data_IF_104592613954
#
_entry.id   IF_104592613954
#
_cell.length_a   1.000
_cell.length_b   1.000
_cell.length_c   1.000
_cell.angle_alpha   90.00
_cell.angle_beta   90.00
_cell.angle_gamma   90.00
#
_symmetry.space_group_name_H-M   'P 1'
#
loop_
_entity.id
_entity.type
_entity.pdbx_description
1 polymer ?
#
# COMPACT_ATOMS: atom_id res chain seq x y z
N UNK A 1 2.03 -10.01 -32.66
CA UNK A 1 3.66 -10.37 -32.80
C UNK A 1 3.94 -11.41 -31.69
N UNK A 2 5.03 -12.86 -31.97
CA UNK A 2 5.03 -13.94 -31.23
C UNK A 2 6.53 -13.68 -30.36
N UNK A 3 6.65 -13.28 -29.26
CA UNK A 3 7.72 -13.38 -28.04
C UNK A 3 8.55 -14.01 -28.18
N UNK A 4 10.00 -13.93 -28.45
CA UNK A 4 10.93 -14.71 -28.85
C UNK A 4 11.24 -15.74 -27.96
N UNK A 5 11.70 -16.50 -27.73
CA UNK A 5 12.13 -18.06 -27.07
C UNK A 5 12.15 -17.99 -25.94
N UNK A 6 13.79 -16.84 -26.07
CA UNK A 6 14.24 -16.15 -24.60
C UNK A 6 13.53 -15.72 -23.67
N UNK A 7 12.88 -14.64 -23.93
CA UNK A 7 11.60 -14.02 -22.95
C UNK A 7 10.69 -15.01 -22.60
N UNK A 8 10.38 -15.66 -23.30
CA UNK A 8 8.86 -16.53 -22.08
C UNK A 8 9.43 -17.52 -21.48
N UNK A 9 10.79 -17.89 -21.52
CA UNK A 9 11.87 -18.54 -21.02
C UNK A 9 12.14 -18.13 -19.37
N UNK A 10 12.35 -16.82 -19.51
CA UNK A 10 12.50 -16.23 -18.22
C UNK A 10 11.44 -15.73 -17.83
N UNK A 11 10.45 -15.09 -18.28
CA UNK A 11 9.03 -14.76 -17.57
C UNK A 11 8.59 -16.46 -17.09
N UNK A 12 8.60 -17.18 -17.63
CA UNK A 12 8.34 -18.34 -17.06
C UNK A 12 9.08 -19.02 -16.30
N UNK A 13 10.46 -18.38 -15.61
CA UNK A 13 11.37 -18.74 -14.94
C UNK A 13 10.62 -17.79 -13.63
N UNK A 14 10.25 -16.70 -13.66
CA UNK A 14 10.60 -16.16 -12.67
C UNK A 14 9.37 -16.64 -12.27
N UNK A 15 7.85 -16.03 -13.05
CA UNK A 15 6.75 -16.55 -12.28
C UNK A 15 6.73 -17.64 -11.41
N UNK A 16 7.37 -18.61 -11.98
CA UNK A 16 7.66 -20.19 -11.64
C UNK A 16 8.05 -20.00 -10.47
N UNK A 17 9.39 -19.10 -9.91
CA UNK A 17 9.95 -19.05 -8.57
C UNK A 17 9.12 -17.79 -7.60
N UNK A 18 8.57 -16.90 -8.40
CA UNK A 18 7.63 -16.77 -7.44
C UNK A 18 6.22 -17.30 -7.06
N UNK A 19 5.83 -18.38 -7.64
CA UNK A 19 4.86 -19.01 -7.25
C UNK A 19 5.19 -19.91 -6.50
N UNK A 20 6.23 -20.08 -6.73
CA UNK A 20 7.29 -21.08 -5.57
C UNK A 20 7.68 -20.77 -4.16
N UNK A 21 7.88 -19.62 -4.48
CA UNK A 21 8.32 -18.52 -2.98
C UNK A 21 6.65 -18.74 -2.06
N UNK A 22 5.54 -18.00 -2.88
CA UNK A 22 4.43 -17.90 -2.24
C UNK A 22 3.95 -19.21 -1.32
N UNK A 23 4.44 -20.43 -2.32
CA UNK A 23 3.97 -22.14 -2.25
C UNK A 23 4.22 -22.15 -0.49
N UNK A 24 5.92 -22.04 -0.83
CA UNK A 24 6.66 -22.11 0.20
C UNK A 24 6.55 -21.19 1.71
N UNK A 25 6.35 -19.87 1.65
CA UNK A 25 5.71 -19.39 2.67
C UNK A 25 4.76 -19.93 2.88
N UNK A 26 3.35 -19.77 2.29
CA UNK A 26 2.16 -21.13 3.12
C UNK A 26 2.10 -22.08 3.20
N UNK A 27 3.57 -23.00 2.55
CA UNK A 27 3.55 -24.66 3.31
C UNK A 27 4.18 -24.11 4.67
N UNK A 28 5.53 -22.98 4.67
CA UNK A 28 5.76 -23.31 6.05
C UNK A 28 5.20 -22.64 6.62
N UNK A 29 3.98 -21.90 6.65
CA UNK A 29 3.10 -21.50 7.53
C UNK A 29 2.38 -22.36 8.02
N UNK A 30 1.78 -23.23 7.32
CA UNK A 30 1.33 -24.69 7.04
C UNK A 30 1.93 -25.72 8.04
N UNK A 31 3.28 -25.73 8.00
CA UNK A 31 3.92 -26.86 8.24
C UNK A 31 4.30 -26.79 9.90
N UNK A 32 4.38 -25.21 10.04
CA UNK A 32 4.59 -24.63 11.29
C UNK A 32 3.40 -24.85 12.38
N UNK A 33 2.06 -24.50 11.81
CA UNK A 33 1.47 -24.56 12.29
C UNK A 33 1.09 -26.20 13.13
N UNK A 34 1.27 -27.25 11.90
CA UNK A 34 1.11 -28.65 12.30
C UNK A 34 2.25 -29.12 13.11
N UNK A 35 3.49 -29.01 12.77
CA UNK A 35 4.75 -29.61 13.40
C UNK A 35 4.74 -28.83 14.45
N UNK A 36 4.74 -28.09 15.37
CA UNK A 36 4.79 -27.73 16.45
C UNK A 36 3.69 -28.40 17.30
N UNK A 37 2.71 -29.03 16.77
CA UNK A 37 1.93 -29.95 17.48
C UNK A 37 2.27 -31.68 17.65
N UNK A 38 3.21 -31.68 17.11
CA UNK A 38 3.92 -33.52 16.13
C UNK A 38 5.32 -33.23 17.50
N UNK A 39 6.02 -32.12 17.02
CA UNK A 39 7.61 -32.05 17.57
C UNK A 39 7.50 -32.26 18.98
N UNK A 40 6.40 -31.80 19.66
CA UNK A 40 6.50 -31.41 21.49
C UNK A 40 6.24 -33.03 22.44
N UNK A 41 6.58 -34.04 21.67
CA UNK A 41 7.17 -35.29 22.36
C UNK A 41 8.08 -36.02 22.05
N UNK A 42 9.11 -35.40 21.66
CA UNK A 42 10.51 -35.99 21.20
C UNK A 42 12.14 -34.95 21.79
N UNK A 43 11.29 -34.05 23.00
CA UNK A 43 12.31 -33.27 23.35
C UNK A 43 12.46 -33.40 24.81
N UNK A 44 13.31 -33.50 25.68
CA UNK A 44 13.50 -34.02 26.43
C UNK A 44 13.19 -32.21 27.28
N UNK A 45 12.35 -32.62 28.85
CA UNK A 45 11.77 -31.18 29.18
C UNK A 45 13.17 -30.27 29.83
N UNK A 46 14.86 -30.22 29.46
CA UNK A 46 15.46 -29.43 29.97
C UNK A 46 15.76 -28.78 28.11
N UNK A 47 15.51 -29.48 27.10
CA UNK A 47 15.17 -28.86 25.55
C UNK A 47 14.48 -27.89 25.67
N UNK A 48 13.52 -28.10 26.23
CA UNK A 48 11.98 -27.34 26.20
C UNK A 48 12.35 -25.75 26.80
N UNK A 49 13.13 -25.45 27.58
CA UNK A 49 13.31 -24.59 28.36
C UNK A 49 13.69 -23.44 27.70
N UNK A 50 15.30 -24.01 27.38
CA UNK A 50 16.24 -23.20 26.13
C UNK A 50 15.74 -22.77 24.60
N UNK A 51 14.65 -23.30 24.28
CA UNK A 51 13.68 -23.17 23.23
C UNK A 51 12.56 -21.81 23.68
N UNK A 52 11.63 -21.97 24.69
CA UNK A 52 10.86 -21.06 25.09
C UNK A 52 12.04 -19.43 25.19
N UNK A 53 12.94 -19.82 25.90
CA UNK A 53 13.78 -18.59 26.08
C UNK A 53 14.02 -17.84 25.08
N UNK A 54 14.10 -18.15 23.10
CA UNK A 54 14.45 -17.60 22.36
C UNK A 54 12.58 -17.33 21.55
N UNK A 55 11.79 -18.00 22.13
CA UNK A 55 10.47 -17.71 21.34
C UNK A 55 9.58 -17.09 22.22
N UNK A 56 10.57 -16.59 23.67
CA UNK A 56 9.38 -15.75 24.80
C UNK A 56 9.76 -14.16 24.24
N UNK A 57 10.72 -13.57 23.96
CA UNK A 57 11.02 -12.35 23.16
C UNK A 57 9.77 -11.20 22.59
N UNK A 58 8.45 -11.63 22.40
CA UNK A 58 7.39 -10.71 21.92
C UNK A 58 6.10 -11.42 22.31
N UNK A 59 6.17 -12.76 21.72
CA UNK A 59 4.53 -12.95 21.44
C UNK A 59 4.13 -13.13 22.47
N UNK A 60 4.34 -13.47 24.02
CA UNK A 60 3.89 -13.37 25.36
C UNK A 60 3.56 -12.52 25.79
N UNK A 61 3.36 -10.93 25.91
CA UNK A 61 3.56 -9.99 25.96
C UNK A 61 2.15 -9.61 25.25
N UNK A 62 1.56 -9.75 24.53
CA UNK A 62 0.40 -9.44 23.39
C UNK A 62 -0.80 -10.05 23.60
N UNK A 63 -1.94 -9.73 23.28
CA UNK A 63 -3.52 -10.69 23.25
C UNK A 63 -3.58 -11.28 21.76
N UNK A 64 -3.47 -12.75 21.75
CA UNK A 64 -3.43 -13.60 20.28
C UNK A 64 -4.43 -12.55 19.47
N UNK A 65 -5.38 -11.92 19.93
CA UNK A 65 -6.47 -11.18 19.17
C UNK A 65 -6.56 -10.06 19.20
N UNK A 66 -6.93 -9.03 17.93
CA UNK A 66 -6.98 -8.09 17.58
C UNK A 66 -8.55 -7.61 18.24
N UNK A 67 -8.07 -6.34 18.49
CA UNK A 67 -9.32 -5.45 19.92
C UNK A 67 -9.54 -4.33 19.26
N UNK A 68 -10.49 -3.79 18.83
CA UNK A 68 -11.33 -2.50 18.22
C UNK A 68 -9.98 -1.34 19.51
N UNK A 69 -9.38 -0.55 19.16
CA UNK A 69 -8.99 0.14 20.48
C UNK A 69 -9.46 1.63 20.25
N UNK A 70 -9.80 2.14 18.88
CA UNK A 70 -10.55 3.46 18.98
C UNK A 70 -11.63 3.42 17.92
N UNK A 71 -13.01 4.06 17.89
CA UNK A 71 -13.92 4.63 16.96
C UNK A 71 -14.44 5.73 16.89
N UNK A 72 -13.91 6.59 15.82
CA UNK A 72 -14.31 8.08 15.60
C UNK A 72 -15.82 8.13 14.59
N UNK A 73 -16.35 8.69 14.88
CA UNK A 73 -17.38 9.03 14.07
C UNK A 73 -17.24 10.86 13.36
N UNK A 74 -17.39 11.24 12.39
CA UNK A 74 -17.52 12.55 11.60
C UNK A 74 -18.85 12.52 10.45
N UNK A 75 -19.26 13.84 10.73
CA UNK A 75 -20.34 14.11 9.58
C UNK A 75 -19.53 14.69 8.31
N UNK A 76 -20.19 13.86 7.42
CA UNK A 76 -19.32 13.82 6.04
C UNK A 76 -18.93 15.06 4.96
N UNK A 77 -20.25 16.02 5.46
CA UNK A 77 -20.51 17.17 4.86
C UNK A 77 -19.26 18.27 5.72
N UNK A 78 -18.47 17.98 6.51
CA UNK A 78 -17.67 18.31 7.61
C UNK A 78 -16.35 18.57 7.05
N UNK A 79 -16.07 17.69 6.00
CA UNK A 79 -14.93 17.95 5.34
C UNK A 79 -14.55 17.64 3.63
N UNK A 80 -13.66 17.71 3.14
CA UNK A 80 -13.47 17.82 1.83
C UNK A 80 -12.05 17.38 1.54
N UNK A 81 -11.63 17.08 2.23
CA UNK A 81 -10.07 16.30 2.38
C UNK A 81 -9.70 15.59 3.38
N UNK A 82 -8.73 14.78 2.71
CA UNK A 82 -8.01 13.47 3.80
C UNK A 82 -6.54 13.72 3.69
N UNK A 83 -6.18 13.70 5.15
CA UNK A 83 -4.49 13.76 5.08
C UNK A 83 -4.57 12.62 6.49
N UNK A 84 -3.82 11.55 5.68
CA UNK A 84 -3.35 10.45 6.78
C UNK A 84 -1.53 10.98 6.97
N UNK A 85 -1.21 10.44 8.07
CA UNK A 85 -0.12 10.22 8.34
C UNK A 85 0.14 9.67 9.50
N UNK A 86 0.92 8.27 8.88
CA UNK A 86 1.06 7.14 9.91
C UNK A 86 2.76 6.00 9.80
N UNK A 87 2.93 6.02 11.05
CA UNK A 87 4.15 5.66 11.54
C UNK A 87 4.08 4.13 11.11
N UNK A 88 3.07 3.30 10.95
CA UNK A 88 3.56 2.16 11.14
C UNK A 88 2.22 1.60 10.92
N UNK A 89 1.83 0.52 10.63
CA UNK A 89 0.94 -0.83 10.23
C UNK A 89 0.12 -0.53 8.90
N UNK A 90 -0.98 -1.13 9.15
CA UNK A 90 -1.83 -1.35 7.96
C UNK A 90 -2.69 -0.21 7.73
N UNK A 91 -3.08 0.86 6.63
CA UNK A 91 -4.58 1.66 6.17
C UNK A 91 -5.15 1.34 5.47
N UNK A 92 -6.06 1.02 5.71
CA UNK A 92 -7.33 0.88 5.14
C UNK A 92 -8.07 1.84 4.44
N UNK A 93 -8.47 2.56 2.97
CA UNK A 93 -9.63 3.18 3.01
C UNK A 93 -10.61 2.63 2.32
N UNK A 94 -11.67 3.00 2.75
CA UNK A 94 -13.01 2.00 1.94
C UNK A 94 -13.90 2.71 1.88
N UNK A 95 -15.07 2.92 0.67
CA UNK A 95 -16.29 3.51 0.34
C UNK A 95 -17.05 2.72 0.62
N UNK A 96 -18.20 3.78 1.35
CA UNK A 96 -19.64 3.12 1.99
C UNK A 96 -20.78 3.70 1.48
N UNK A 97 -21.87 3.13 1.86
CA UNK A 97 -22.82 3.75 1.92
C UNK A 97 -23.48 4.20 2.86
N UNK A 98 -23.51 5.31 3.81
CA UNK A 98 -23.74 6.38 4.96
C UNK A 98 -23.68 7.83 4.78
N UNK A 99 -23.96 8.31 6.04
CA UNK A 99 -23.66 10.23 5.96
C UNK A 99 -22.68 10.72 6.86
N UNK A 100 -21.80 9.26 7.39
CA UNK A 100 -20.41 9.15 8.70
C UNK A 100 -19.42 8.69 7.92
N UNK A 101 -18.33 9.06 8.07
CA UNK A 101 -16.95 9.26 8.33
C UNK A 101 -16.86 8.27 9.51
N UNK A 102 -16.27 6.73 9.36
CA UNK A 102 -15.72 6.30 10.43
C UNK A 102 -14.12 5.98 10.42
N UNK A 103 -13.56 5.91 11.32
CA UNK A 103 -11.92 5.88 11.82
C UNK A 103 -12.04 4.93 13.07
N UNK A 104 -11.48 3.73 12.50
CA UNK A 104 -11.53 2.56 12.94
C UNK A 104 -10.05 2.35 13.56
N UNK A 105 -9.81 2.48 14.48
CA UNK A 105 -8.18 1.64 15.05
C UNK A 105 -8.15 0.25 15.52
N UNK A 106 -7.56 -0.83 15.59
CA UNK A 106 -7.57 -2.05 15.88
C UNK A 106 -6.08 -2.55 15.83
N UNK A 107 -5.35 -3.09 17.04
CA UNK A 107 -4.70 -3.80 17.27
C UNK A 107 -4.30 -4.94 17.76
N UNK A 108 -3.95 -5.58 18.61
CA UNK A 108 -3.10 -6.79 19.42
C UNK A 108 -2.51 -5.82 20.91
N UNK A 109 -3.08 -6.05 22.06
CA UNK A 109 -3.07 -4.89 22.84
C UNK A 109 -2.07 -5.85 23.91
N UNK A 110 -0.91 -4.67 24.95
CA UNK A 110 -0.62 -5.22 25.53
C UNK A 110 -0.99 -6.43 26.61
N UNK A 111 -1.12 -7.48 27.63
CA UNK A 111 -2.15 -8.23 28.63
C UNK A 111 -1.99 -7.13 29.79
N UNK A 112 -3.11 -7.45 30.34
CA UNK A 112 -3.66 -6.61 31.11
C UNK A 112 -4.09 -4.93 30.84
N UNK A 113 -3.43 -4.87 29.86
CA UNK A 113 -4.10 -3.55 29.40
C UNK A 113 -5.26 -3.53 28.33
N UNK A 114 -5.93 -1.86 28.39
CA UNK A 114 -7.11 -1.84 27.85
C UNK A 114 -7.00 -1.08 26.97
N UNK A 115 -8.15 -1.27 25.67
CA UNK A 115 -8.12 -0.94 24.44
C UNK A 115 -8.42 0.92 24.85
N UNK A 116 -8.29 1.33 25.37
CA UNK A 116 -8.47 3.34 25.69
C UNK A 116 -7.27 3.42 25.50
N UNK A 117 -6.49 2.56 26.69
CA UNK A 117 -5.21 3.12 26.93
C UNK A 117 -3.90 2.74 25.59
N UNK A 118 -4.30 1.77 25.28
CA UNK A 118 -3.30 1.31 24.46
C UNK A 118 -4.00 2.35 22.75
N UNK A 119 -4.95 2.89 22.81
CA UNK A 119 -5.43 3.59 21.63
C UNK A 119 -4.44 4.69 21.20
N UNK A 120 -4.59 5.19 20.26
CA UNK A 120 -3.46 6.67 19.66
C UNK A 120 -4.69 7.80 19.99
N UNK A 121 -4.16 8.33 20.87
CA UNK A 121 -4.32 9.32 21.07
C UNK A 121 -4.40 10.74 20.17
N UNK A 122 -5.68 10.84 20.17
CA UNK A 122 -6.23 12.03 18.91
C UNK A 122 -6.30 11.43 17.41
N UNK A 123 -6.02 9.86 17.14
CA UNK A 123 -5.96 9.53 15.98
C UNK A 123 -6.47 10.38 15.02
N UNK A 124 -7.88 10.78 15.16
CA UNK A 124 -8.75 11.74 14.00
C UNK A 124 -9.37 12.75 14.49
N UNK A 125 -9.11 14.09 13.52
CA UNK A 125 -9.80 15.67 13.99
C UNK A 125 -9.95 15.97 12.34
N UNK A 126 -10.57 16.99 12.83
CA UNK A 126 -11.36 18.04 11.96
C UNK A 126 -10.29 19.17 11.78
N UNK A 127 -9.76 19.68 10.98
CA UNK A 127 -8.54 20.73 10.98
C UNK A 127 -9.33 21.50 9.77
N UNK A 128 -10.11 22.78 9.83
CA UNK A 128 -10.36 23.63 8.42
C UNK A 128 -11.57 22.44 7.99
N UNK A 129 -11.00 22.45 6.40
CA UNK A 129 -11.95 21.30 5.45
C UNK A 129 -11.18 19.74 5.76
N UNK A 130 -10.50 19.52 6.35
CA UNK A 130 -9.34 18.30 6.30
C UNK A 130 -9.62 17.43 7.46
N UNK A 131 -10.23 15.95 6.90
CA UNK A 131 -9.97 15.16 8.26
C UNK A 131 -8.26 14.59 8.36
N UNK A 132 -7.98 14.84 9.60
CA UNK A 132 -6.69 14.37 9.71
C UNK A 132 -6.62 13.00 10.36
N UNK A 133 -6.15 12.03 9.97
CA UNK A 133 -5.66 10.91 10.91
C UNK A 133 -4.29 10.58 10.78
N UNK A 134 -3.90 10.83 12.14
CA UNK A 134 -2.27 10.79 12.52
C UNK A 134 -2.33 9.93 14.03
N UNK A 135 -0.96 8.91 13.46
CA UNK A 135 -0.85 7.95 14.39
C UNK A 135 0.63 8.37 14.58
N UNK A 136 1.33 9.05 15.35
CA UNK A 136 2.77 9.21 15.90
C UNK A 136 3.08 8.13 17.27
N UNK A 137 4.11 7.63 16.69
CA UNK A 137 5.52 7.25 17.91
C UNK A 137 4.69 5.52 17.99
N UNK A 138 5.89 5.09 18.64
CA UNK A 138 5.87 3.45 19.14
C UNK A 138 5.43 3.39 20.04
N UNK A 139 4.15 3.58 20.45
CA UNK A 139 3.33 2.98 21.36
C UNK A 139 3.78 1.30 21.47
N UNK A 140 4.37 0.88 20.81
CA UNK A 140 4.52 -0.64 20.36
C UNK A 140 4.32 -1.70 21.79
N UNK A 141 5.04 -1.05 22.56
CA UNK A 141 4.84 -1.45 23.96
C UNK A 141 3.22 -2.03 24.51
N UNK A 142 2.04 -1.39 23.96
CA UNK A 142 1.24 -0.96 23.97
C UNK A 142 0.06 -1.68 23.03
N UNK A 143 0.65 -1.70 21.92
CA UNK A 143 -0.16 -2.27 21.04
C UNK A 143 0.35 -2.82 19.90
N UNK A 144 0.42 -3.91 18.86
CA UNK A 144 1.01 -4.13 18.10
C UNK A 144 0.53 -4.56 16.90
N UNK A 145 0.63 -4.72 15.53
CA UNK A 145 -0.49 -5.58 14.49
C UNK A 145 -1.68 -4.22 14.35
N UNK A 146 -0.89 -2.67 14.50
CA UNK A 146 -1.84 -1.81 14.24
C UNK A 146 -2.21 -1.77 12.98
N UNK A 147 -4.02 -1.72 13.22
CA UNK A 147 -4.53 -1.21 11.13
C UNK A 147 -5.30 0.12 11.74
N UNK A 148 -5.82 0.58 10.71
CA UNK A 148 -6.49 2.00 11.09
C UNK A 148 -7.68 1.67 9.74
N UNK A 149 -8.64 1.41 9.73
CA UNK A 149 -9.70 1.38 8.34
C UNK A 149 -10.53 2.87 8.86
N UNK A 150 -10.71 3.67 7.48
CA UNK A 150 -10.81 4.75 7.09
C UNK A 150 -12.16 4.66 6.21
N UNK A 151 -13.78 4.55 6.29
CA UNK A 151 -15.19 4.13 6.19
C UNK A 151 -15.60 5.58 5.66
N UNK A 152 -15.51 5.72 4.27
CA UNK A 152 -15.81 7.46 3.82
C UNK A 152 -17.10 6.70 2.76
N UNK A 153 -18.12 7.78 3.61
CA UNK A 153 -19.14 7.78 2.33
C UNK A 153 -18.94 8.47 1.01
N UNK A 154 -19.79 7.39 0.73
CA UNK A 154 -19.53 7.42 -1.20
C UNK A 154 -19.57 9.29 -1.78
N UNK A 155 -20.44 9.65 -1.03
CA UNK A 155 -21.06 11.37 -1.23
C UNK A 155 -19.76 12.08 -1.25
N UNK A 156 -18.74 11.90 -0.04
CA UNK A 156 -17.01 12.53 -0.11
C UNK A 156 -16.12 11.82 -0.89
N UNK A 157 -16.42 10.34 -1.42
CA UNK A 157 -15.14 10.02 -1.44
C UNK A 157 -15.34 10.17 -3.07
N UNK A 158 -16.29 10.35 -3.55
CA UNK A 158 -16.18 11.02 -5.05
C UNK A 158 -16.21 12.13 -5.64
N UNK A 159 -15.31 13.12 -4.61
CA UNK A 159 -15.36 14.50 -4.96
C UNK A 159 -14.82 15.04 -3.68
N UNK A 160 -13.91 14.82 -3.63
CA UNK A 160 -12.40 15.20 -2.78
C UNK A 160 -11.72 16.15 -3.21
N UNK A 161 -11.40 17.40 -2.55
CA UNK A 161 -10.95 18.20 -3.35
C UNK A 161 -8.96 17.85 -3.16
N UNK A 162 -8.97 17.12 -2.03
CA UNK A 162 -7.47 16.52 -1.58
C UNK A 162 -7.65 15.07 -1.34
N UNK A 163 -6.48 14.33 -1.47
CA UNK A 163 -6.28 12.75 -0.38
C UNK A 163 -4.81 12.96 -0.39
N UNK A 164 -3.94 13.18 1.30
CA UNK A 164 -2.64 12.61 0.90
C UNK A 164 -2.66 11.56 1.86
N UNK A 165 -1.34 10.59 1.80
CA UNK A 165 -1.60 9.86 2.69
C UNK A 165 -0.04 9.53 2.62
N UNK A 166 0.95 9.64 3.96
CA UNK A 166 2.22 9.49 4.44
C UNK A 166 1.92 8.14 5.47
N UNK A 167 2.80 7.39 4.93
CA UNK A 167 2.90 5.47 5.57
C UNK A 167 3.85 5.64 5.31
N UNK A 168 4.55 5.43 6.83
CA UNK A 168 6.50 5.35 7.22
C UNK A 168 6.91 4.31 6.80
N UNK A 169 6.05 3.44 7.32
CA UNK A 169 6.70 1.45 7.34
C UNK A 169 5.13 0.58 7.74
N UNK A 170 4.82 -0.33 6.58
CA UNK A 170 3.39 -1.18 6.37
C UNK A 170 2.38 -0.70 5.15
N UNK A 171 1.49 -1.11 4.89
CA UNK A 171 0.77 -1.17 3.86
C UNK A 171 -0.44 -0.12 3.88
N UNK A 172 -0.57 0.53 2.68
CA UNK A 172 -1.59 1.53 2.34
C UNK A 172 -2.64 0.64 1.61
N UNK A 173 -3.77 0.66 1.47
CA UNK A 173 -4.76 0.10 0.81
C UNK A 173 -5.99 1.54 0.34
N UNK A 174 -6.44 1.73 -0.20
CA UNK A 174 -7.42 3.06 -0.82
C UNK A 174 -8.34 2.17 -2.18
N UNK A 175 -9.71 2.30 -1.76
CA UNK A 175 -10.26 1.62 -2.65
C UNK A 175 -11.82 2.69 -2.65
N UNK A 176 -12.11 3.28 -4.23
CA UNK A 176 -13.28 3.51 -4.47
C UNK A 176 -13.22 5.39 -4.37
N UNK A 177 -12.07 6.04 -4.27
CA UNK A 177 -11.74 7.33 -3.46
C UNK A 177 -11.53 8.03 -5.44
N UNK A 178 -12.35 9.16 -5.69
CA UNK A 178 -12.03 10.12 -6.62
C UNK A 178 -11.82 11.54 -5.84
N UNK A 179 -10.51 12.39 -6.47
CA UNK A 179 -9.96 13.57 -5.55
C UNK A 179 -9.37 14.04 -6.85
N UNK A 180 -9.67 15.65 -6.85
CA UNK A 180 -8.69 16.65 -7.71
C UNK A 180 -7.11 16.33 -7.19
N UNK A 181 -6.80 16.47 -6.56
CA UNK A 181 -5.73 15.86 -5.93
C UNK A 181 -4.83 14.92 -5.00
N UNK A 182 -4.37 13.87 -5.84
CA UNK A 182 -3.73 12.87 -4.54
C UNK A 182 -2.26 12.70 -4.90
N UNK A 183 -2.09 12.51 -3.49
CA UNK A 183 -0.52 12.70 -2.86
C UNK A 183 -0.17 11.08 -2.05
N UNK A 184 0.57 10.15 -2.66
CA UNK A 184 1.09 9.09 -2.19
C UNK A 184 2.44 9.11 -1.57
N UNK A 185 2.60 8.69 -0.37
CA UNK A 185 3.87 8.52 -0.07
C UNK A 185 4.36 7.74 0.88
N UNK A 186 4.92 6.50 0.55
CA UNK A 186 5.23 4.97 1.08
C UNK A 186 6.76 5.29 1.44
N UNK A 187 7.35 4.91 2.57
CA UNK A 187 8.58 4.84 2.68
C UNK A 187 9.01 3.48 2.60
N UNK A 188 8.37 2.10 2.87
CA UNK A 188 8.76 0.92 3.36
C UNK A 188 7.33 0.66 3.40
N UNK A 189 6.83 -0.67 2.24
CA UNK A 189 5.74 -1.76 2.37
C UNK A 189 5.19 -1.43 0.93
N UNK A 190 3.77 -2.15 0.76
CA UNK A 190 2.89 -1.99 -0.53
C UNK A 190 2.14 -0.95 -0.24
N UNK A 191 1.50 -0.45 -1.45
CA UNK A 191 0.76 0.62 -1.68
C UNK A 191 -0.04 0.08 -2.87
N UNK A 192 -1.55 -0.10 -2.58
CA UNK A 192 -2.79 -0.22 -3.48
C UNK A 192 -3.59 0.58 -3.07
N UNK A 193 -3.90 1.33 -4.47
CA UNK A 193 -4.61 2.34 -5.28
C UNK A 193 -5.35 1.85 -6.13
N UNK A 194 -6.87 1.75 -5.44
CA UNK A 194 -8.04 1.80 -6.87
C UNK A 194 -9.06 3.20 -6.92
N UNK A 195 -9.26 3.81 -7.68
CA UNK A 195 -9.69 5.03 -8.14
C UNK A 195 -9.63 6.37 -9.26
N UNK A 196 -9.74 7.24 -8.81
CA UNK A 196 -9.61 8.58 -9.84
C UNK A 196 -8.51 9.62 -9.18
N UNK A 197 -7.76 10.49 -9.89
CA UNK A 197 -7.20 11.45 -9.61
C UNK A 197 -7.71 12.50 -10.73
N UNK A 198 -8.23 13.67 -10.20
CA UNK A 198 -8.82 14.25 -12.00
C UNK A 198 -7.49 15.13 -12.24
N UNK A 199 -6.71 15.62 -11.54
CA UNK A 199 -6.03 17.48 -11.85
C UNK A 199 -4.53 16.56 -12.12
N UNK A 200 -4.56 16.19 -10.16
CA UNK A 200 -2.49 15.66 -10.21
C UNK A 200 -2.67 14.46 -9.92
N UNK A 201 -1.64 13.68 -10.01
CA UNK A 201 -1.33 12.37 -8.72
C UNK A 201 0.31 12.99 -8.70
N UNK A 202 0.55 12.58 -7.48
CA UNK A 202 1.83 12.48 -7.22
C UNK A 202 2.18 11.20 -6.21
N UNK A 203 2.76 9.84 -6.48
CA UNK A 203 2.99 9.04 -5.84
C UNK A 203 4.84 8.74 -5.59
N UNK A 204 5.15 8.51 -4.03
CA UNK A 204 6.29 7.74 -3.85
C UNK A 204 5.89 7.14 -3.21
N UNK A 205 7.62 5.89 -3.46
CA UNK A 205 7.62 4.63 -2.90
C UNK A 205 9.15 4.17 -2.58
N UNK A 206 9.67 4.31 -1.27
CA UNK A 206 10.89 4.14 -1.06
C UNK A 206 11.52 2.83 -1.60
N UNK A 207 10.99 1.31 -0.49
CA UNK A 207 10.81 0.28 -1.06
C UNK A 207 9.64 -0.56 -1.11
N UNK A 208 8.89 -1.35 -2.01
CA UNK A 208 8.22 -2.11 -1.80
C UNK A 208 7.46 -1.97 -3.26
N UNK A 209 5.85 -2.39 -3.40
CA UNK A 209 5.05 -2.63 -4.21
C UNK A 209 4.30 -1.57 -4.53
N UNK A 210 3.83 -1.24 -5.66
CA UNK A 210 3.07 -0.12 -6.06
C UNK A 210 1.86 -0.47 -7.25
N UNK A 211 0.37 -0.31 -6.34
CA UNK A 211 -0.14 -0.59 -7.39
C UNK A 211 -0.98 0.35 -7.88
N UNK A 212 -1.44 1.26 -9.00
CA UNK A 212 -1.79 2.06 -9.57
C UNK A 212 -3.34 2.40 -10.18
N UNK A 213 -4.73 1.70 -10.12
CA UNK A 213 -5.57 1.46 -10.84
C UNK A 213 -6.30 2.67 -10.81
N UNK A 214 -6.42 3.46 -11.94
CA UNK A 214 -7.20 4.88 -12.20
C UNK A 214 -8.12 4.95 -13.30
N UNK A 215 -9.44 5.20 -12.80
CA UNK A 215 -10.73 5.05 -13.64
C UNK A 215 -10.55 6.51 -14.57
N UNK A 216 -10.25 7.37 -13.92
CA UNK A 216 -9.73 8.20 -14.00
C UNK A 216 -8.33 9.28 -14.17
N UNK A 217 -7.56 9.44 -15.15
CA UNK A 217 -6.64 9.81 -14.66
C UNK A 217 -6.34 11.26 -14.64
N UNK A 218 -4.89 11.57 -14.41
CA UNK A 218 -4.82 12.97 -14.28
C UNK A 218 -4.59 14.10 -15.24
N UNK A 219 -5.72 15.26 -15.21
CA UNK A 219 -5.80 16.14 -16.68
C UNK A 219 -4.21 16.73 -16.58
N UNK A 220 -3.64 17.13 -15.63
CA UNK A 220 -2.67 18.40 -15.39
C UNK A 220 -0.81 17.50 -15.56
N UNK A 221 -0.73 16.89 -14.36
CA UNK A 221 0.36 15.47 -14.41
C UNK A 221 -0.03 14.62 -13.35
N UNK A 222 1.15 13.48 -13.67
CA UNK A 222 1.73 12.47 -12.58
C UNK A 222 2.91 12.59 -12.82
N UNK A 223 3.13 12.51 -11.09
CA UNK A 223 4.51 12.39 -11.01
C UNK A 223 4.83 10.81 -10.08
N UNK A 224 5.49 9.69 -10.30
CA UNK A 224 5.79 8.43 -10.06
C UNK A 224 7.04 8.15 -9.90
N UNK A 225 7.53 7.92 -8.43
CA UNK A 225 8.74 7.64 -7.66
C UNK A 225 8.61 6.51 -7.28
N UNK A 226 9.52 5.38 -7.26
CA UNK A 226 9.64 4.52 -6.67
C UNK A 226 11.30 3.81 -6.36
N UNK A 227 12.09 4.06 -5.51
CA UNK A 227 13.34 3.51 -5.28
C UNK A 227 13.62 2.27 -5.42
N UNK A 228 13.12 0.70 -4.99
CA UNK A 228 12.94 -0.24 -5.29
C UNK A 228 12.15 -0.92 -5.14
N UNK A 229 11.43 -1.70 -6.01
CA UNK A 229 10.32 -2.52 -6.10
C UNK A 229 9.57 -2.99 -7.33
N UNK A 230 8.65 -2.99 -7.53
CA UNK A 230 7.97 -3.05 -8.76
C UNK A 230 6.66 -1.94 -8.70
N UNK A 231 6.43 -1.63 -10.31
CA UNK A 231 5.35 -0.31 -10.44
C UNK A 231 4.65 -0.68 -11.16
N UNK A 232 3.40 -1.04 -10.99
CA UNK A 232 1.82 -1.13 -11.37
C UNK A 232 1.07 0.22 -11.69
N UNK A 233 1.23 0.76 -13.22
CA UNK A 233 0.19 1.72 -13.32
C UNK A 233 -1.17 1.46 -14.36
N UNK A 234 -1.96 1.31 -13.81
CA UNK A 234 -3.01 1.35 -15.44
C UNK A 234 -4.29 2.49 -15.00
N UNK A 235 -4.18 3.09 -16.34
CA UNK A 235 -5.14 4.18 -17.04
C UNK A 235 -5.82 4.12 -18.11
N UNK A 236 -7.18 4.78 -17.86
CA UNK A 236 -8.39 4.75 -19.10
C UNK A 236 -7.33 4.79 -20.66
N UNK A 237 -7.50 3.58 -21.37
CA UNK A 237 -6.74 3.47 -23.08
C UNK A 237 -7.17 5.00 -23.58
N UNK A 238 -8.00 5.79 -23.16
CA UNK A 238 -8.15 6.89 -23.96
C UNK A 238 -7.61 8.06 -23.47
N UNK A 239 -6.53 7.81 -22.33
CA UNK A 239 -5.80 9.04 -21.81
C UNK A 239 -4.92 9.69 -22.82
N UNK A 240 -4.89 10.82 -22.85
CA UNK A 240 -4.31 11.77 -23.61
C UNK A 240 -3.02 12.49 -22.39
N UNK A 241 -1.79 12.16 -22.92
CA UNK A 241 -0.52 12.64 -22.31
C UNK A 241 0.70 12.24 -23.34
N UNK A 242 1.70 13.34 -22.45
CA UNK A 242 3.26 13.42 -22.47
C UNK A 242 4.12 12.63 -21.35
N UNK A 243 4.74 11.69 -21.47
CA UNK A 243 5.44 11.12 -20.29
C UNK A 243 6.86 11.23 -21.20
N UNK A 244 7.72 11.70 -19.50
CA UNK A 244 9.06 10.98 -19.48
C UNK A 244 9.69 10.25 -18.66
N UNK A 245 10.41 8.95 -18.81
CA UNK A 245 10.79 8.09 -18.14
C UNK A 245 11.88 8.30 -17.68
N UNK A 246 12.63 8.35 -16.64
CA UNK A 246 13.98 7.87 -15.68
C UNK A 246 14.39 6.38 -15.43
N UNK A 247 14.57 5.75 -15.90
CA UNK A 247 14.85 4.35 -15.37
C UNK A 247 16.26 3.93 -15.14
N UNK A 248 16.28 3.07 -14.33
CA UNK A 248 17.86 3.11 -12.91
C UNK A 248 18.04 1.72 -13.67
N UNK A 249 17.71 0.82 -13.17
CA UNK A 249 17.77 -0.81 -13.29
C UNK A 249 16.29 -1.54 -13.18
N UNK A 250 16.35 -2.45 -14.44
CA UNK A 250 15.19 -3.40 -14.80
C UNK A 250 14.50 -3.15 -15.93
N UNK A 251 13.08 -3.39 -16.13
CA UNK A 251 12.44 -3.30 -17.48
C UNK A 251 11.19 -1.95 -17.36
N UNK A 252 10.97 -1.96 -18.67
CA UNK A 252 9.72 -0.75 -18.42
C UNK A 252 9.10 -1.16 -19.68
N UNK A 253 7.64 -1.87 -19.42
CA UNK A 253 6.55 -2.02 -20.30
C UNK A 253 5.57 -1.32 -20.82
N UNK A 254 5.05 -0.72 -21.59
CA UNK A 254 3.94 0.20 -21.77
C UNK A 254 3.02 -0.24 -22.59
N UNK A 255 1.54 -0.30 -22.88
CA UNK A 255 0.86 -0.61 -23.92
C UNK A 255 0.75 0.68 -24.85
N UNK A 256 1.64 1.83 -24.44
CA UNK A 256 1.75 3.15 -25.11
C UNK A 256 3.11 3.36 -25.68
N UNK A 257 3.84 2.19 -26.12
CA UNK A 257 4.98 2.04 -26.43
C UNK A 257 5.06 0.88 -27.36
N UNK A 258 5.73 1.40 -28.27
CA UNK A 258 5.71 0.15 -29.37
C UNK A 258 6.86 -1.22 -29.36
N UNK A 259 7.63 -0.74 -28.12
CA UNK A 259 8.77 -1.29 -28.42
C UNK A 259 9.24 -1.28 -26.40
N UNK A 260 9.38 -2.45 -25.40
CA UNK A 260 9.79 -2.48 -24.39
C UNK A 260 11.29 -2.08 -24.30
N UNK A 261 11.41 -1.06 -22.60
CA UNK A 261 12.66 -0.56 -22.52
C UNK A 261 13.30 -1.16 -21.78
N UNK A 262 14.50 -1.94 -22.21
CA UNK A 262 15.51 -2.31 -21.12
C UNK A 262 16.52 -1.55 -20.92
N UNK A 263 17.17 -1.63 -19.80
CA UNK A 263 18.40 -1.28 -19.31
C UNK A 263 18.47 0.41 -19.04
N UNK A 264 19.78 1.19 -18.34
CA UNK A 264 19.05 1.87 -17.34
C UNK A 264 19.07 3.59 -18.88
N UNK A 265 17.79 3.84 -18.76
CA UNK A 265 17.12 4.95 -19.15
C UNK A 265 16.86 6.59 -19.23
N UNK A 266 17.81 7.17 -19.44
CA UNK A 266 17.21 8.65 -18.84
C UNK A 266 16.72 9.30 -19.97
N UNK A 267 15.14 9.98 -18.91
CA UNK A 267 14.51 10.91 -20.05
C UNK A 267 14.03 10.53 -21.30
N UNK A 268 13.54 9.14 -21.35
CA UNK A 268 12.81 8.96 -22.31
C UNK A 268 11.46 9.60 -22.99
N UNK A 269 11.22 10.23 -23.84
CA UNK A 269 10.00 10.69 -23.95
C UNK A 269 8.75 9.55 -25.01
N UNK A 270 7.71 9.81 -24.45
CA UNK A 270 6.43 8.52 -24.69
C UNK A 270 5.28 9.17 -24.91
N UNK A 271 4.25 9.40 -25.30
CA UNK A 271 2.70 9.94 -25.19
C UNK A 271 1.65 9.00 -25.83
N UNK A 272 0.58 9.66 -25.61
CA UNK A 272 -1.03 9.41 -26.28
C UNK A 272 -1.40 10.09 -26.36
N UNK A 273 -2.60 10.71 -27.46
CA UNK A 273 -3.67 11.53 -27.56
C UNK A 273 -3.13 12.72 -27.75
N UNK A 274 -4.16 13.44 -27.04
CA UNK A 274 -4.47 15.01 -26.78
C UNK A 274 -2.89 15.21 -25.74
N UNK A 275 -2.07 15.21 -25.88
CA UNK A 275 -0.85 15.72 -25.42
C UNK A 275 -0.96 16.66 -24.16
N UNK A 276 -1.57 16.91 -23.49
CA UNK A 276 -1.99 17.59 -22.53
C UNK A 276 -1.39 17.78 -20.96
N UNK A 277 -1.85 16.50 -20.58
CA UNK A 277 -1.01 16.26 -19.46
C UNK A 277 0.75 15.68 -19.35
N UNK A 278 1.27 16.15 -18.74
CA UNK A 278 2.80 15.85 -18.09
C UNK A 278 2.87 14.33 -16.80
N UNK A 279 3.64 13.71 -17.62
CA UNK A 279 3.49 12.23 -16.63
C UNK A 279 5.10 12.41 -16.19
N UNK A 280 5.39 11.65 -15.49
CA UNK A 280 6.89 11.47 -15.05
C UNK A 280 7.06 10.27 -14.35
N UNK A 281 7.95 9.80 -14.88
CA UNK A 281 8.03 8.13 -14.09
C UNK A 281 9.58 8.52 -14.04
N UNK A 282 10.17 7.80 -12.24
CA UNK A 282 11.75 7.77 -12.39
C UNK A 282 11.75 6.25 -10.92
N UNK A 283 12.14 5.68 -11.59
CA UNK A 283 12.22 3.92 -11.14
C UNK A 283 13.68 3.98 -10.99
N UNK A 284 14.17 3.76 -9.35
CA UNK A 284 15.35 3.00 -9.50
C UNK A 284 15.76 2.01 -9.60
N UNK A 285 15.33 0.79 -9.14
CA UNK A 285 15.78 -0.59 -9.24
C UNK A 285 14.02 -1.95 -9.50
N UNK A 286 13.85 -1.89 -10.02
CA UNK A 286 12.94 -2.77 -10.35
C UNK A 286 11.96 -2.19 -11.79
N UNK A 287 10.93 -3.68 -12.09
CA UNK A 287 10.24 -3.50 -13.41
C UNK A 287 8.49 -2.30 -12.92
N UNK A 288 8.71 -1.88 -14.11
CA UNK A 288 7.48 -0.93 -14.65
C UNK A 288 6.59 -1.30 -15.48
N UNK A 289 5.59 -1.43 -15.23
CA UNK A 289 4.40 -1.44 -16.04
C UNK A 289 3.71 -0.19 -16.46
N UNK A 290 3.47 0.04 -17.51
CA UNK A 290 2.35 1.61 -17.00
C UNK A 290 1.29 1.60 -18.57
N UNK A 291 0.06 0.95 -18.74
CA UNK A 291 -0.59 -0.10 -19.21
C UNK A 291 -2.06 1.06 -19.28
N UNK A 292 -2.64 0.76 -20.46
CA UNK A 292 -4.23 0.80 -20.55
C UNK A 292 -5.25 -0.37 -19.76
N UNK A 293 -6.34 0.18 -19.43
CA UNK A 293 -7.18 -0.83 -18.83
C UNK A 293 -8.89 -0.06 -20.03
#
# INVERSE_FOLDING_TARGET
>A
MKLSHESRMRLGIGAVAFAVIILLIVSLSFIWNHALRWSIGLLDDDDVSDLADVFDGDFGKFDPTSTELSNALFDADAFNSLDLDMSSGTVEVKVIDGDKVRVIERGRIARGMSASKAATKNLAQIEGSTLKITQFGSDDDKAIDRRVTVEVPRSVAEQMASFNARVRSGDLKVAGVTCKELNLNLSSGDLEFKGSATDKLTAEVGSGDMSISLNRAPSTSMSVREGSGDVEIEVPHDTGFTASLTLGSGDFESDFLSDDVEDPVENKKFGNGDKSADYRFTIGSGDMSFDAR
#
